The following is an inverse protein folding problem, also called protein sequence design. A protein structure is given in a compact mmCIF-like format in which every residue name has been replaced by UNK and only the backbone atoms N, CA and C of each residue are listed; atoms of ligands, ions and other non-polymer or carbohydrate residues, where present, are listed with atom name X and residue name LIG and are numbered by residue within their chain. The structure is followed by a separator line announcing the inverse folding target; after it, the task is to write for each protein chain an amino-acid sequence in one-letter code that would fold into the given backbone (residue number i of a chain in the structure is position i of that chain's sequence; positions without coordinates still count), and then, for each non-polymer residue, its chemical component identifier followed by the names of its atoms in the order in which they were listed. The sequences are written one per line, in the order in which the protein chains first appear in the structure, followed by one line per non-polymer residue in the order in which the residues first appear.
data_IF_753601802774
#
_entry.id   IF_753601802774
#
_cell.length_a   1.000
_cell.length_b   1.000
_cell.length_c   1.000
_cell.angle_alpha   90.00
_cell.angle_beta   90.00
_cell.angle_gamma   90.00
#
_symmetry.space_group_name_H-M   'P 1'
#
loop_
_entity.id
_entity.type
_entity.pdbx_description
1 polymer ?
#
# COMPACT_ATOMS: atom_id res chain seq x y z
N UNK A 1 -30.13 -29.53 32.55
CA UNK A 1 -31.94 -29.75 32.17
C UNK A 1 -32.59 -28.77 30.84
N UNK A 2 -32.18 -28.98 30.17
CA UNK A 2 -32.96 -30.36 28.93
C UNK A 2 -34.59 -29.66 28.41
N UNK A 3 -34.22 -29.76 27.54
CA UNK A 3 -35.38 -29.96 26.09
C UNK A 3 -37.13 -29.21 26.29
N UNK A 4 -37.66 -27.99 25.54
CA UNK A 4 -38.03 -28.97 23.94
C UNK A 4 -38.48 -28.09 22.92
N UNK A 5 -37.86 -28.17 21.53
CA UNK A 5 -38.49 -28.17 20.42
C UNK A 5 -39.93 -27.96 20.44
N UNK A 6 -40.29 -26.84 19.35
CA UNK A 6 -41.68 -27.19 18.52
C UNK A 6 -41.10 -26.42 16.84
N UNK A 7 -41.70 -27.44 16.04
CA UNK A 7 -42.00 -26.97 14.50
C UNK A 7 -42.82 -27.02 14.56
N UNK A 8 -43.80 -26.00 14.04
CA UNK A 8 -44.66 -26.11 12.67
C UNK A 8 -44.64 -25.03 11.49
N UNK A 9 -45.01 -26.09 10.17
CA UNK A 9 -44.87 -25.79 8.61
C UNK A 9 -46.54 -24.75 8.46
N UNK A 10 -46.32 -23.78 7.55
CA UNK A 10 -46.86 -23.38 6.55
C UNK A 10 -46.68 -22.49 6.02
N UNK A 11 -47.21 -22.68 4.76
CA UNK A 11 -47.79 -21.52 3.93
C UNK A 11 -47.30 -19.85 3.53
N UNK A 12 -46.48 -19.36 2.69
CA UNK A 12 -46.96 -20.14 1.03
C UNK A 12 -48.30 -18.88 0.59
N UNK A 13 -47.99 -17.86 0.49
CA UNK A 13 -48.55 -16.65 -0.54
C UNK A 13 -47.54 -15.88 -1.08
N UNK A 14 -47.21 -15.50 -2.48
CA UNK A 14 -46.83 -14.51 -3.28
C UNK A 14 -47.58 -13.11 -2.76
N UNK A 15 -46.99 -12.03 -2.73
CA UNK A 15 -47.84 -10.55 -2.93
C UNK A 15 -47.34 -10.24 -4.37
N UNK A 16 -48.26 -9.78 -5.11
CA UNK A 16 -48.44 -9.09 -6.67
C UNK A 16 -47.87 -7.55 -6.19
N UNK A 17 -47.50 -6.99 -7.00
CA UNK A 17 -47.15 -5.30 -7.39
C UNK A 17 -48.69 -4.52 -7.73
N UNK A 18 -48.61 -3.49 -7.05
CA UNK A 18 -49.60 -2.24 -6.92
C UNK A 18 -48.68 -1.21 -7.27
N UNK A 19 -48.66 -0.97 -8.48
CA UNK A 19 -48.37 0.56 -8.65
C UNK A 19 -49.66 1.69 -8.58
N UNK A 20 -49.26 2.78 -7.53
CA UNK A 20 -50.03 4.34 -7.32
C UNK A 20 -49.72 4.96 -7.89
N UNK A 21 -50.45 5.82 -8.77
CA UNK A 21 -50.68 6.77 -9.85
C UNK A 21 -52.03 7.78 -9.21
N UNK A 22 -51.16 8.67 -8.50
CA UNK A 22 -52.04 10.64 -8.89
C UNK A 22 -51.43 11.20 -8.38
N UNK A 23 -52.07 12.89 -8.67
CA UNK A 23 -52.78 13.09 -9.68
C UNK A 23 -51.53 14.26 -10.31
N UNK A 24 -52.14 14.44 -12.12
CA UNK A 24 -51.37 15.70 -12.55
C UNK A 24 -51.93 16.44 -12.54
N UNK A 25 -51.01 17.81 -11.93
CA UNK A 25 -51.36 19.66 -12.01
C UNK A 25 -51.85 19.76 -13.18
N UNK A 26 -53.02 20.51 -13.32
CA UNK A 26 -53.61 21.52 -14.44
C UNK A 26 -52.93 23.09 -14.43
N UNK A 27 -52.55 23.62 -15.46
CA UNK A 27 -52.29 24.86 -15.47
C UNK A 27 -50.76 25.14 -15.29
N UNK A 28 -49.53 25.45 -16.26
CA UNK A 28 -49.13 26.72 -16.37
C UNK A 28 -48.70 26.22 -18.25
N UNK A 29 -49.85 26.40 -19.24
CA UNK A 29 -49.39 26.72 -20.56
C UNK A 29 -48.80 27.98 -20.30
N UNK A 30 -47.97 28.29 -20.94
CA UNK A 30 -47.18 29.07 -21.96
C UNK A 30 -45.99 29.31 -22.16
N UNK A 31 -45.08 28.33 -23.24
CA UNK A 31 -44.26 28.88 -24.51
C UNK A 31 -44.20 27.92 -25.37
N UNK A 32 -44.47 28.31 -26.46
CA UNK A 32 -44.24 27.43 -27.51
C UNK A 32 -42.50 27.87 -28.33
N UNK A 33 -41.92 26.96 -28.15
CA UNK A 33 -40.83 27.35 -28.83
C UNK A 33 -40.80 25.67 -29.78
N UNK A 34 -40.98 26.70 -31.02
CA UNK A 34 -40.79 25.44 -32.48
C UNK A 34 -39.86 24.38 -32.61
N UNK A 35 -39.95 23.35 -32.03
CA UNK A 35 -38.42 22.27 -32.47
C UNK A 35 -38.88 22.18 -33.69
N UNK A 36 -37.86 22.70 -34.54
CA UNK A 36 -37.39 22.01 -36.06
C UNK A 36 -36.42 20.93 -36.48
N UNK A 37 -37.13 19.76 -36.70
CA UNK A 37 -36.01 18.81 -36.78
C UNK A 37 -35.29 19.00 -37.48
N UNK A 38 -34.04 18.89 -37.31
CA UNK A 38 -33.09 18.74 -38.36
C UNK A 38 -32.76 17.25 -39.18
N UNK A 39 -33.18 17.59 -40.52
CA UNK A 39 -32.89 16.01 -41.12
C UNK A 39 -31.33 16.13 -41.78
N UNK A 40 -30.88 14.83 -41.74
CA UNK A 40 -29.68 13.75 -41.84
C UNK A 40 -28.95 14.77 -43.29
N UNK A 41 -28.05 15.27 -43.42
CA UNK A 41 -27.27 15.68 -44.45
C UNK A 41 -25.74 15.38 -43.79
N UNK A 42 -25.48 14.25 -44.89
CA UNK A 42 -24.44 13.80 -44.86
C UNK A 42 -22.93 15.05 -43.91
N UNK A 43 -22.20 14.10 -43.46
CA UNK A 43 -20.87 15.21 -42.78
C UNK A 43 -19.82 15.75 -43.99
N UNK A 44 -19.24 16.86 -44.21
CA UNK A 44 -18.88 17.30 -44.38
C UNK A 44 -17.26 16.66 -44.21
N UNK A 45 -16.78 16.17 -45.60
CA UNK A 45 -14.98 15.28 -45.62
C UNK A 45 -14.43 15.44 -45.14
N UNK A 46 -13.34 15.14 -44.28
CA UNK A 46 -11.92 15.22 -43.29
C UNK A 46 -11.55 16.12 -43.18
N UNK A 47 -11.42 17.42 -42.74
CA UNK A 47 -10.63 18.27 -42.26
C UNK A 47 -9.40 17.36 -41.57
N UNK A 48 -8.37 17.37 -42.18
CA UNK A 48 -6.75 16.69 -41.28
C UNK A 48 -6.62 17.20 -40.08
N UNK A 49 -7.24 18.03 -39.39
CA UNK A 49 -6.99 19.34 -38.27
C UNK A 49 -7.17 19.34 -37.28
N UNK A 50 -8.19 18.05 -36.91
CA UNK A 50 -8.77 17.99 -35.48
C UNK A 50 -8.02 16.81 -34.65
N UNK A 51 -6.52 17.37 -34.29
CA UNK A 51 -5.92 16.72 -33.13
C UNK A 51 -5.63 17.03 -31.87
N UNK A 52 -6.66 18.54 -31.56
CA UNK A 52 -7.17 19.37 -30.65
C UNK A 52 -8.02 19.53 -29.63
N UNK A 53 -8.75 18.32 -28.85
CA UNK A 53 -9.28 18.18 -28.11
C UNK A 53 -8.87 17.67 -26.39
N UNK A 54 -7.73 18.00 -26.14
CA UNK A 54 -7.11 18.06 -24.81
C UNK A 54 -7.10 19.47 -24.89
N UNK A 55 -8.23 20.59 -23.97
CA UNK A 55 -8.23 21.41 -24.03
C UNK A 55 -7.83 22.04 -22.72
N UNK A 56 -7.42 21.16 -21.90
CA UNK A 56 -5.64 21.73 -21.01
C UNK A 56 -5.08 20.70 -20.53
N UNK A 57 -3.58 20.92 -20.61
CA UNK A 57 -2.91 20.02 -20.42
C UNK A 57 -3.04 20.21 -18.79
N UNK A 58 -3.26 19.34 -18.17
CA UNK A 58 -3.08 19.56 -16.77
C UNK A 58 -1.67 19.70 -16.40
N UNK A 59 -0.81 20.91 -15.44
CA UNK A 59 0.32 20.77 -14.84
C UNK A 59 0.60 19.18 -14.31
N UNK A 60 1.80 18.68 -14.50
CA UNK A 60 2.59 17.15 -13.77
C UNK A 60 2.40 17.93 -12.08
N UNK A 61 1.21 17.30 -11.42
CA UNK A 61 1.63 17.68 -9.90
C UNK A 61 0.22 18.47 -9.43
N UNK A 62 -0.76 18.88 -10.58
CA UNK A 62 -1.91 19.86 -10.13
C UNK A 62 -3.02 18.70 -9.16
N UNK A 63 -2.58 17.78 -9.35
CA UNK A 63 -3.36 16.64 -8.73
C UNK A 63 -2.75 15.97 -7.73
N UNK A 64 -2.18 16.11 -6.74
CA UNK A 64 -2.16 15.90 -5.36
C UNK A 64 -3.26 14.71 -4.74
N UNK A 65 -3.02 13.62 -4.64
CA UNK A 65 -4.20 13.11 -3.57
C UNK A 65 -3.65 13.46 -2.75
N UNK A 66 -4.52 13.66 -1.63
CA UNK A 66 -5.35 14.11 0.08
C UNK A 66 -3.90 13.34 0.59
N UNK A 67 -3.74 12.12 0.35
CA UNK A 67 -2.95 11.25 1.33
C UNK A 67 -1.69 11.03 0.21
N UNK A 68 -0.55 11.00 0.97
CA UNK A 68 0.62 10.16 -0.11
C UNK A 68 1.47 9.22 0.34
N UNK A 69 2.04 8.46 0.03
CA UNK A 69 2.99 7.21 1.02
C UNK A 69 4.25 7.57 0.76
N UNK A 70 5.35 7.16 1.71
CA UNK A 70 6.70 7.28 2.46
C UNK A 70 6.89 5.93 1.98
N UNK A 71 7.96 5.32 1.51
CA UNK A 71 8.61 4.14 1.53
C UNK A 71 9.36 4.28 1.82
N UNK A 72 9.57 3.58 2.66
CA UNK A 72 10.59 3.26 4.06
C UNK A 72 11.81 1.73 4.16
N UNK A 73 13.05 2.07 3.26
CA UNK A 73 13.24 0.21 3.60
C UNK A 73 14.65 0.63 4.21
N UNK A 74 15.57 -0.27 4.58
CA UNK A 74 17.01 -0.38 5.36
C UNK A 74 17.25 -1.55 6.01
N UNK A 75 18.44 -1.97 5.91
CA UNK A 75 18.79 -3.06 6.63
C UNK A 75 18.59 -2.98 8.12
N UNK A 76 18.18 -4.62 8.45
CA UNK A 76 17.65 -4.89 9.93
C UNK A 76 18.18 -4.03 11.14
N UNK A 77 17.53 -3.34 11.90
CA UNK A 77 18.25 -2.23 13.11
C UNK A 77 18.34 -1.19 11.93
N UNK A 78 18.51 -0.30 11.25
CA UNK A 78 18.87 1.10 10.72
C UNK A 78 17.91 1.66 11.46
N UNK A 79 16.57 1.28 12.51
CA UNK A 79 15.63 2.47 12.84
C UNK A 79 14.47 2.41 12.61
N UNK A 80 13.95 1.77 11.70
CA UNK A 80 12.75 2.34 10.72
C UNK A 80 11.82 2.20 11.80
N UNK A 81 11.33 1.19 12.64
CA UNK A 81 10.07 1.56 13.41
C UNK A 81 10.30 2.29 14.42
N UNK A 82 11.93 2.72 14.75
CA UNK A 82 11.75 3.84 16.16
C UNK A 82 11.48 5.03 15.08
N UNK A 83 11.76 5.36 13.86
CA UNK A 83 11.48 6.74 13.07
C UNK A 83 9.66 6.70 12.93
N UNK A 84 9.36 5.41 12.65
CA UNK A 84 7.80 5.56 12.20
C UNK A 84 6.87 6.08 13.34
N UNK A 85 7.52 5.40 14.85
CA UNK A 85 6.84 5.74 16.20
C UNK A 85 7.22 7.19 16.36
N UNK A 86 8.34 7.57 16.27
CA UNK A 86 8.79 9.35 16.51
C UNK A 86 7.74 10.12 15.27
N UNK A 87 7.51 9.90 14.65
CA UNK A 87 6.46 10.95 13.27
C UNK A 87 4.97 10.28 13.69
N UNK A 88 4.70 9.30 14.49
CA UNK A 88 3.78 9.18 14.46
C UNK A 88 2.40 9.33 13.86
N UNK A 89 2.77 8.61 12.56
CA UNK A 89 2.42 8.47 11.05
C UNK A 89 1.90 6.57 11.30
N UNK A 90 0.69 6.66 10.48
CA UNK A 90 0.18 5.55 10.13
C UNK A 90 1.18 5.10 9.32
N UNK A 91 1.39 3.71 9.87
CA UNK A 91 2.89 2.92 9.40
C UNK A 91 1.81 1.46 8.26
N UNK A 92 2.09 1.01 7.47
CA UNK A 92 1.53 -0.47 7.02
C UNK A 92 3.04 -1.21 7.07
N UNK A 93 3.15 -2.29 7.65
CA UNK A 93 4.14 -2.95 7.63
C UNK A 93 4.60 -3.51 6.44
N UNK A 94 4.95 -3.35 5.47
CA UNK A 94 5.15 -4.40 4.38
C UNK A 94 5.93 -5.91 4.65
N UNK A 95 6.74 -6.25 5.91
CA UNK A 95 6.89 -7.39 6.06
C UNK A 95 5.41 -8.39 6.52
N UNK A 96 4.25 -8.06 6.77
CA UNK A 96 3.40 -8.71 6.65
C UNK A 96 2.56 -9.37 5.66
N UNK A 97 3.17 -8.85 4.25
CA UNK A 97 2.47 -9.42 3.34
C UNK A 97 3.65 -10.23 2.42
N UNK A 98 4.49 -11.06 3.58
CA UNK A 98 4.62 -12.30 2.79
C UNK A 98 4.16 -13.44 2.51
N UNK A 99 4.17 -14.20 1.46
CA UNK A 99 3.86 -15.15 1.28
C UNK A 99 3.61 -16.40 2.09
N UNK A 100 2.63 -17.55 2.73
CA UNK A 100 2.64 -18.39 3.16
C UNK A 100 4.18 -19.51 2.90
N UNK A 101 4.60 -20.13 4.09
CA UNK A 101 6.03 -20.93 3.91
C UNK A 101 5.19 -21.95 2.54
N UNK A 102 4.74 -22.52 2.38
CA UNK A 102 4.24 -23.77 1.54
C UNK A 102 3.73 -23.00 0.49
N UNK A 103 3.61 -22.29 -0.30
CA UNK A 103 2.91 -20.91 -1.24
C UNK A 103 3.68 -21.99 -2.49
N UNK A 104 3.06 -21.86 -3.44
CA UNK A 104 3.52 -22.45 -4.57
C UNK A 104 4.37 -21.33 -5.31
N UNK A 105 5.34 -22.19 -5.70
CA UNK A 105 6.82 -21.14 -6.50
C UNK A 105 7.51 -20.92 -5.39
N UNK A 106 7.69 -20.87 -4.09
CA UNK A 106 8.54 -19.94 -3.06
C UNK A 106 10.14 -20.37 -3.74
N UNK A 107 11.29 -18.95 -3.56
CA UNK A 107 12.68 -19.27 -3.83
C UNK A 107 12.84 -20.06 -2.93
N UNK A 108 14.14 -20.76 -3.09
CA UNK A 108 14.91 -21.76 -2.23
C UNK A 108 16.11 -21.29 -2.17
N UNK A 109 17.10 -21.84 -1.16
CA UNK A 109 18.33 -20.83 -1.27
C UNK A 109 18.78 -22.15 -0.26
N UNK A 110 19.74 -22.94 -0.06
CA UNK A 110 20.62 -23.93 0.97
C UNK A 110 19.68 -24.97 1.84
N UNK A 111 18.11 -25.18 1.12
CA UNK A 111 17.78 -26.22 1.51
C UNK A 111 16.34 -25.51 2.16
N UNK A 112 16.38 -24.44 2.64
CA UNK A 112 15.47 -23.22 3.14
C UNK A 112 14.96 -22.44 2.08
N UNK A 113 13.63 -21.95 2.29
CA UNK A 113 12.61 -20.63 1.58
C UNK A 113 13.73 -19.52 1.94
N UNK A 114 13.99 -18.71 0.41
CA UNK A 114 14.55 -17.40 0.13
C UNK A 114 14.52 -16.05 1.08
N UNK A 115 13.94 -15.96 2.14
CA UNK A 115 12.94 -14.66 2.29
C UNK A 115 13.64 -13.74 2.18
N UNK A 116 14.87 -13.21 1.64
CA UNK A 116 15.25 -12.41 1.06
C UNK A 116 14.84 -11.93 -0.78
N UNK A 117 14.52 -12.77 -1.09
CA UNK A 117 14.48 -12.66 -2.61
C UNK A 117 12.58 -11.99 -2.79
N UNK A 118 12.44 -11.20 -3.61
CA UNK A 118 11.14 -10.54 -3.60
C UNK A 118 9.95 -11.51 -4.33
N UNK A 119 10.36 -12.65 -5.08
CA UNK A 119 9.50 -13.89 -5.05
C UNK A 119 8.67 -14.65 -3.65
N UNK A 120 9.38 -14.14 -2.81
CA UNK A 120 8.45 -14.92 -0.92
C UNK A 120 7.60 -13.91 -0.86
N UNK A 121 7.42 -12.64 -1.27
CA UNK A 121 6.87 -11.22 -1.04
C UNK A 121 5.57 -10.78 -2.21
N UNK A 122 4.30 -11.04 -1.38
CA UNK A 122 2.89 -10.36 -2.35
C UNK A 122 2.98 -9.03 -2.63
N UNK A 123 4.01 -8.37 -3.67
CA UNK A 123 4.05 -7.27 -4.40
C UNK A 123 3.03 -6.33 -4.56
N UNK A 124 1.96 -7.36 -5.03
CA UNK A 124 0.22 -6.96 -5.58
C UNK A 124 -0.31 -6.71 -4.53
N UNK A 125 -0.77 -7.66 -3.64
CA UNK A 125 -1.46 -7.14 -2.48
C UNK A 125 -0.97 -6.20 -1.38
N UNK A 126 0.49 -5.86 -1.50
CA UNK A 126 0.83 -5.01 -0.80
C UNK A 126 0.79 -3.62 -1.50
N UNK A 127 0.54 -3.66 -2.18
CA UNK A 127 0.61 -1.99 -3.85
C UNK A 127 -0.76 -1.79 -3.59
N UNK A 128 -1.94 -2.80 -3.88
CA UNK A 128 -3.55 -2.87 -3.82
C UNK A 128 -3.90 -2.09 -2.49
N UNK A 129 -2.90 -2.53 -1.22
CA UNK A 129 -3.28 -1.57 0.24
C UNK A 129 -2.91 -0.06 0.33
N UNK A 130 -1.87 -0.06 -0.64
CA UNK A 130 -1.35 1.23 -0.41
C UNK A 130 -1.73 2.17 -1.07
N UNK A 131 -2.35 1.50 -2.28
CA UNK A 131 -3.81 2.53 -3.31
C UNK A 131 -5.16 2.38 -2.34
N UNK A 132 -5.55 1.16 -1.50
CA UNK A 132 -6.89 1.72 -0.76
C UNK A 132 -6.42 2.59 0.54
N UNK A 133 -5.46 2.78 0.88
CA UNK A 133 -5.45 3.27 2.23
C UNK A 133 -4.84 5.16 1.42
N UNK A 134 -4.52 5.46 0.54
CA UNK A 134 -4.14 6.84 -0.46
C UNK A 134 -5.49 7.28 -1.20
N UNK A 135 -6.56 6.36 -1.50
CA UNK A 135 -7.89 6.73 -1.80
C UNK A 135 -9.00 6.89 -0.76
N UNK A 136 -9.14 5.82 -0.03
CA UNK A 136 -10.50 5.75 0.80
C UNK A 136 -9.52 6.23 2.52
N UNK A 137 -8.40 6.18 2.82
CA UNK A 137 -7.80 6.55 4.29
C UNK A 137 -7.59 4.98 4.69
N UNK A 138 -8.29 3.87 4.20
CA UNK A 138 -8.32 2.65 4.69
C UNK A 138 -7.69 1.83 3.78
N UNK A 139 -6.88 0.40 4.82
CA UNK A 139 -6.54 -0.72 3.99
C UNK A 139 -6.44 -1.57 4.76
N UNK A 140 -7.01 -3.09 4.50
CA UNK A 140 -7.01 -4.12 4.89
C UNK A 140 -5.52 -4.46 4.65
N UNK A 141 -4.75 -5.13 6.10
CA UNK A 141 -3.50 -5.03 5.98
C UNK A 141 -3.61 -6.86 6.68
N UNK A 142 -2.52 -7.91 6.35
CA UNK A 142 -2.26 -9.45 6.69
C UNK A 142 -1.52 -8.74 7.97
N UNK A 143 -1.93 -9.86 8.84
CA UNK A 143 -1.19 -10.26 10.05
C UNK A 143 -0.40 -11.57 9.78
N UNK A 144 1.14 -11.03 9.74
CA UNK A 144 1.83 -12.03 9.08
C UNK A 144 2.98 -12.60 10.57
N UNK A 145 2.59 -14.52 10.85
CA UNK A 145 3.27 -14.52 12.35
C UNK A 145 4.61 -14.95 11.44
N UNK A 146 5.93 -14.26 11.89
CA UNK A 146 7.12 -14.99 11.42
C UNK A 146 7.30 -16.16 11.82
N UNK A 147 7.85 -16.44 13.21
CA UNK A 147 7.80 -18.12 13.85
C UNK A 147 7.32 -18.97 12.95
N UNK A 148 5.90 -19.12 12.78
CA UNK A 148 5.16 -19.83 11.36
C UNK A 148 5.03 -19.99 10.17
N UNK A 149 5.96 -18.44 9.74
CA UNK A 149 5.64 -18.46 8.54
C UNK A 149 5.06 -18.76 7.87
N UNK A 150 3.50 -18.06 8.49
CA UNK A 150 1.94 -17.91 8.21
C UNK A 150 1.40 -16.86 8.04
N UNK A 151 0.42 -16.67 7.49
CA UNK A 151 -0.79 -15.20 7.47
C UNK A 151 -1.73 -16.09 9.03
N UNK A 152 -2.07 -15.73 9.95
CA UNK A 152 -2.57 -16.00 10.75
C UNK A 152 -4.04 -14.81 10.70
N UNK A 153 -4.21 -13.86 10.24
CA UNK A 153 -5.63 -12.99 10.27
C UNK A 153 -5.52 -11.95 9.24
N UNK A 154 -6.08 -10.76 9.67
CA UNK A 154 -5.92 -9.29 9.04
C UNK A 154 -6.36 -8.65 9.96
N UNK A 155 -5.86 -6.87 9.58
CA UNK A 155 -6.41 -5.88 10.76
C UNK A 155 -6.64 -4.61 10.02
N UNK A 156 -7.31 -4.04 9.96
CA UNK A 156 -7.54 -2.73 8.84
C UNK A 156 -6.20 -1.63 9.58
N UNK A 157 -6.09 -1.01 8.79
CA UNK A 157 -5.61 0.63 8.94
C UNK A 157 -6.30 1.61 8.90
N UNK A 158 -6.21 2.59 9.83
CA UNK A 158 -7.10 3.31 9.69
C UNK A 158 -5.84 4.79 9.49
N UNK A 159 -5.95 5.99 8.37
CA UNK A 159 -5.15 6.32 8.13
C UNK A 159 -5.37 7.67 9.01
N UNK A 160 -6.95 7.93 9.40
CA UNK A 160 -7.61 9.33 9.73
C UNK A 160 -7.41 10.50 8.74
N UNK A 161 -7.06 11.38 9.39
CA UNK A 161 -6.72 12.85 8.21
C UNK A 161 -5.14 12.58 8.26
N UNK A 162 -4.30 11.57 8.22
CA UNK A 162 -2.99 12.30 7.76
C UNK A 162 -2.69 12.36 6.97
N UNK A 163 -1.95 13.42 5.92
CA UNK A 163 -1.55 13.33 4.71
C UNK A 163 -0.37 12.28 3.96
N UNK A 164 0.22 11.78 5.06
CA UNK A 164 0.96 10.62 4.93
C UNK A 164 1.25 9.45 5.43
N UNK A 165 1.40 8.43 4.99
CA UNK A 165 1.24 6.87 5.76
C UNK A 165 2.36 6.50 4.81
N UNK A 166 3.40 5.80 5.91
CA UNK A 166 4.59 5.28 6.03
C UNK A 166 4.59 3.56 5.70
N UNK A 167 4.93 3.11 4.66
CA UNK A 167 4.80 1.90 4.53
C UNK A 167 6.64 1.51 4.50
N UNK A 168 6.84 0.69 5.81
CA UNK A 168 7.78 0.23 5.79
C UNK A 168 8.21 -0.91 5.65
N UNK A 169 9.50 -1.52 5.24
CA UNK A 169 9.82 -2.92 4.98
C UNK A 169 11.22 -3.18 3.64
N UNK A 170 11.83 -4.35 4.49
CA UNK A 170 13.22 -4.51 3.22
C UNK A 170 12.51 -4.39 1.61
N UNK A 171 11.34 -4.66 1.39
CA UNK A 171 11.12 -4.72 -0.28
C UNK A 171 10.18 -3.48 -0.44
N UNK A 172 9.99 -2.47 0.16
CA UNK A 172 9.61 -1.40 0.15
C UNK A 172 9.71 -0.42 -1.06
N UNK A 173 11.51 -0.62 -1.18
CA UNK A 173 12.22 -0.55 -2.68
C UNK A 173 11.45 -0.88 -3.96
N UNK A 174 10.77 -1.87 -3.91
CA UNK A 174 9.94 -2.85 -5.06
C UNK A 174 8.93 -1.93 -5.71
N UNK A 175 8.34 -1.32 -4.40
CA UNK A 175 7.32 -0.55 -4.72
C UNK A 175 7.58 0.69 -5.39
N UNK A 176 8.92 1.37 -5.06
CA UNK A 176 8.98 2.61 -5.53
C UNK A 176 8.36 3.13 -7.21
N UNK A 177 8.62 2.27 -8.10
CA UNK A 177 8.35 2.56 -9.56
C UNK A 177 6.63 2.58 -9.45
N UNK A 178 5.89 1.44 -9.14
CA UNK A 178 4.70 1.67 -9.14
C UNK A 178 4.09 2.66 -8.45
N UNK A 179 4.50 2.94 -7.42
CA UNK A 179 3.91 4.05 -6.33
C UNK A 179 3.91 5.25 -7.24
N UNK A 180 5.35 5.65 -8.24
CA UNK A 180 5.82 6.96 -8.55
C UNK A 180 4.90 6.83 -10.14
N UNK A 181 4.75 6.03 -10.57
CA UNK A 181 3.40 5.57 -11.61
C UNK A 181 2.36 5.98 -11.44
N UNK A 182 1.41 5.35 -10.17
CA UNK A 182 0.50 6.04 -9.61
C UNK A 182 0.47 6.98 -9.13
N UNK A 183 1.32 8.14 -9.19
CA UNK A 183 1.69 9.39 -8.15
C UNK A 183 0.81 9.66 -6.83
N UNK A 184 0.93 8.42 -5.89
CA UNK A 184 1.02 8.26 -4.73
C UNK A 184 2.29 8.30 -3.93
N UNK A 185 3.33 8.39 -4.40
CA UNK A 185 4.49 8.33 -3.76
C UNK A 185 4.99 9.72 -3.47
N UNK A 186 5.14 10.09 -2.05
CA UNK A 186 5.92 11.31 -1.55
C UNK A 186 7.39 11.08 -1.47
N UNK A 187 7.65 10.44 -0.73
CA UNK A 187 9.36 10.07 -0.83
C UNK A 187 9.54 8.44 -0.97
N UNK A 188 10.73 8.16 -1.73
CA UNK A 188 11.23 6.62 -1.26
C UNK A 188 12.50 7.03 -0.41
N UNK A 189 12.87 6.20 0.38
CA UNK A 189 14.07 6.51 1.82
C UNK A 189 14.91 4.93 1.99
N UNK A 190 16.29 5.08 2.05
CA UNK A 190 16.68 4.10 2.34
C UNK A 190 17.19 4.24 3.89
N UNK A 191 17.28 3.64 4.88
CA UNK A 191 17.88 4.37 5.76
C UNK A 191 18.67 3.63 5.86
N UNK A 192 20.25 4.33 6.13
CA UNK A 192 21.76 4.16 6.12
C UNK A 192 22.32 4.40 7.98
N UNK A 193 22.66 3.66 8.71
CA UNK A 193 23.25 4.25 9.55
C UNK A 193 24.87 3.65 9.84
N UNK A 194 25.46 4.17 10.53
CA UNK A 194 27.23 3.54 10.63
C UNK A 194 26.98 1.89 11.22
N UNK A 195 27.33 0.91 9.81
CA UNK A 195 27.24 -0.26 9.85
C UNK A 195 27.68 -0.98 11.18
N UNK A 196 28.55 -0.24 12.33
CA UNK A 196 28.65 -1.14 13.51
C UNK A 196 27.68 -1.15 14.34
N UNK A 197 26.87 0.15 14.44
CA UNK A 197 25.31 0.68 15.24
C UNK A 197 24.09 -0.71 14.65
N UNK A 198 24.38 -0.47 13.53
CA UNK A 198 23.32 -1.74 12.99
C UNK A 198 23.67 -3.01 13.79
N UNK A 199 24.87 -3.30 13.02
CA UNK A 199 25.09 -5.07 13.95
C UNK A 199 24.68 -4.73 15.47
N UNK A 200 25.48 -3.72 16.05
CA UNK A 200 25.52 -3.99 17.50
C UNK A 200 23.52 -3.61 18.40
N UNK A 201 23.06 -3.17 18.04
CA UNK A 201 21.40 -3.32 17.52
C UNK A 201 21.30 -4.76 17.50
N UNK A 202 21.61 -4.97 16.22
CA UNK A 202 21.09 -6.36 15.72
C UNK A 202 21.33 -7.80 16.61
N UNK A 203 22.84 -7.42 17.56
CA UNK A 203 23.21 -8.45 18.35
C UNK A 203 22.83 -8.48 19.67
N UNK A 204 22.40 -7.03 19.91
CA UNK A 204 21.83 -7.12 21.64
C UNK A 204 20.28 -7.42 21.36
N UNK A 205 19.21 -7.28 20.10
CA UNK A 205 18.25 -7.84 20.05
C UNK A 205 17.96 -9.35 20.34
N UNK A 206 19.24 -9.64 18.87
CA UNK A 206 19.60 -11.43 18.91
C UNK A 206 19.74 -12.16 20.19
N UNK A 207 20.69 -11.45 21.19
CA UNK A 207 21.11 -11.63 22.30
C UNK A 207 19.95 -11.72 23.29
N UNK A 208 18.69 -10.76 23.46
CA UNK A 208 17.64 -10.21 24.00
C UNK A 208 16.57 -11.94 24.06
N UNK A 209 16.77 -12.30 22.36
CA UNK A 209 15.58 -13.05 22.09
C UNK A 209 16.01 -14.31 22.10
N UNK A 210 17.46 -14.70 22.53
CA UNK A 210 17.70 -15.84 22.26
C UNK A 210 19.07 -16.59 22.80
N UNK A 211 18.56 -17.92 23.49
CA UNK A 211 19.58 -18.59 24.26
C UNK A 211 20.63 -19.21 23.73
N UNK A 212 21.15 -18.95 22.48
CA UNK A 212 22.20 -19.32 21.45
C UNK A 212 23.77 -19.11 21.54
N UNK A 213 24.47 -19.95 21.36
CA UNK A 213 26.15 -19.62 21.66
C UNK A 213 26.70 -18.69 20.86
N UNK A 214 26.72 -17.61 21.50
CA UNK A 214 27.46 -16.19 20.92
C UNK A 214 28.47 -16.24 20.13
N UNK A 215 29.67 -17.11 19.42
CA UNK A 215 30.22 -17.49 17.93
C UNK A 215 29.25 -17.42 16.97
N UNK A 216 28.02 -17.91 16.74
CA UNK A 216 27.58 -18.46 15.75
C UNK A 216 26.36 -16.51 15.36
N UNK A 217 26.49 -16.28 16.55
CA UNK A 217 25.60 -15.04 16.26
C UNK A 217 26.59 -14.00 16.18
N UNK A 218 28.06 -13.90 15.61
CA UNK A 218 28.75 -13.16 15.67
C UNK A 218 29.16 -12.99 13.83
N UNK A 219 29.47 -14.50 13.54
CA UNK A 219 29.43 -14.93 11.97
C UNK A 219 28.28 -14.61 11.58
N UNK A 220 26.98 -14.89 11.82
CA UNK A 220 25.63 -14.34 11.81
C UNK A 220 25.74 -12.63 10.95
N UNK A 221 26.21 -11.82 11.85
CA UNK A 221 26.15 -10.74 11.88
C UNK A 221 27.40 -10.12 11.06
N UNK A 222 28.61 -10.76 10.97
CA UNK A 222 29.57 -10.55 10.26
C UNK A 222 29.49 -10.41 8.62
N UNK A 223 28.21 -11.65 8.16
CA UNK A 223 27.98 -11.99 6.99
C UNK A 223 27.18 -10.59 6.47
N UNK A 224 25.92 -10.49 7.00
CA UNK A 224 25.35 -9.12 7.15
C UNK A 224 25.57 -8.26 6.91
N UNK A 225 26.80 -7.38 7.85
CA UNK A 225 27.14 -6.28 7.35
C UNK A 225 28.33 -6.65 5.80
N UNK A 226 28.94 -7.54 5.65
CA UNK A 226 29.58 -7.65 4.22
C UNK A 226 28.24 -7.56 2.80
N UNK A 227 27.46 -7.88 3.30
CA UNK A 227 26.35 -7.95 2.37
C UNK A 227 25.35 -6.70 2.29
N UNK A 228 25.42 -5.90 3.46
CA UNK A 228 25.11 -4.30 3.41
C UNK A 228 24.53 -3.27 1.97
N UNK A 229 26.15 -3.20 1.60
CA UNK A 229 26.12 -1.88 0.27
C UNK A 229 26.21 -2.11 -0.55
N UNK A 230 25.63 -4.10 -0.54
CA UNK A 230 25.36 -4.43 -1.89
C UNK A 230 23.42 -4.32 -2.06
N UNK A 231 23.12 -4.21 -0.88
CA UNK A 231 21.53 -4.14 -0.50
C UNK A 231 21.36 -2.87 -0.99
N UNK A 232 21.88 -1.95 0.20
CA UNK A 232 21.91 -0.29 -0.50
C UNK A 232 21.77 0.15 -1.68
N UNK A 233 22.86 -0.45 -2.41
CA UNK A 233 22.95 -0.22 -4.15
C UNK A 233 21.70 -0.72 -4.44
N UNK A 234 21.42 -1.63 -4.61
CA UNK A 234 20.22 -2.64 -5.16
C UNK A 234 19.00 -1.78 -4.94
N UNK A 235 18.65 -1.40 -3.60
CA UNK A 235 17.65 0.08 -3.38
C UNK A 235 17.87 1.18 -3.89
N UNK A 236 18.84 1.71 -3.81
CA UNK A 236 19.20 3.00 -4.36
C UNK A 236 19.03 2.70 -6.19
N UNK A 237 19.30 1.43 -6.65
CA UNK A 237 18.86 1.78 -8.46
C UNK A 237 17.69 1.30 -8.02
N UNK A 238 16.52 1.03 -7.56
CA UNK A 238 14.91 0.91 -7.70
C UNK A 238 14.46 1.91 -7.76
N UNK A 239 15.24 2.88 -7.30
CA UNK A 239 14.96 4.30 -6.85
C UNK A 239 14.52 5.34 -5.56
N UNK A 240 15.60 4.39 -4.65
CA UNK A 240 15.51 4.72 -2.82
C UNK A 240 16.40 6.21 -2.75
N UNK A 241 16.61 7.24 -2.24
CA UNK A 241 17.78 8.01 -1.80
C UNK A 241 18.31 7.34 -0.26
N UNK A 242 19.49 7.69 -0.13
CA UNK A 242 20.47 6.99 1.36
C UNK A 242 19.81 8.30 2.19
N UNK A 243 19.60 7.87 3.46
CA UNK A 243 19.43 8.97 4.29
C UNK A 243 20.20 8.34 5.97
N UNK A 244 19.95 9.12 6.59
CA UNK A 244 20.44 8.64 8.26
C UNK A 244 18.71 8.94 8.67
N UNK A 245 18.41 8.28 9.75
CA UNK A 245 17.12 8.27 10.23
C UNK A 245 16.98 9.81 10.87
N UNK A 246 17.81 10.53 11.10
CA UNK A 246 17.80 11.93 11.45
C UNK A 246 17.06 13.12 10.34
N UNK A 247 17.96 13.14 8.88
CA UNK A 247 17.97 13.75 7.55
C UNK A 247 16.09 13.44 7.52
N UNK A 248 15.96 11.25 7.26
CA UNK A 248 14.74 10.92 7.15
C UNK A 248 13.80 11.81 8.09
N UNK A 249 13.84 11.89 9.26
CA UNK A 249 12.72 12.72 10.15
C UNK A 249 12.35 13.77 9.89
N UNK A 250 13.51 14.85 9.26
CA UNK A 250 13.36 16.11 8.98
C UNK A 250 12.63 16.23 7.84
N UNK A 251 13.05 15.63 6.66
CA UNK A 251 12.53 15.42 5.64
C UNK A 251 11.20 15.18 5.56
N UNK A 252 10.59 14.16 5.96
CA UNK A 252 9.31 13.72 6.65
C UNK A 252 8.58 14.50 7.10
N UNK A 253 9.20 15.25 8.02
CA UNK A 253 8.44 16.55 8.86
C UNK A 253 7.83 17.41 7.95
N UNK A 254 9.00 17.57 7.27
CA UNK A 254 9.25 19.09 5.92
C UNK A 254 7.57 18.85 4.94
N UNK A 255 8.15 17.64 4.27
CA UNK A 255 6.49 16.86 3.69
C UNK A 255 5.13 16.92 4.66
N UNK A 256 4.98 16.90 5.81
CA UNK A 256 3.88 17.57 6.20
C UNK A 256 3.39 19.01 6.61
N UNK A 257 4.05 19.72 6.24
CA UNK A 257 4.44 21.11 6.20
C UNK A 257 3.63 21.20 5.10
N UNK A 258 1.65 21.97 4.49
CA UNK A 258 1.82 22.72 3.36
C UNK A 258 2.44 23.72 2.54
#
# INVERSE_FOLDING_TARGET
MSITFSQDLGDGRRAVMAQAAAPACRQCASKAAQWVPVTDSAPPVDDPANESDALFEVPPGARRPARRIVLLTGPSGSGKTALTRRLGLPVVNLDDFYHDVDFPGMPMRYGIVDWDDPRSWDSAAALDALRAVVRTGRADVPVYDIPTSRRTGGTVLEAGDAPLVVAEGIFAAELVAACRADGILADAICLTQPRLVTFWFRFLRDVAESRKPLPTLVRRGWGLLRAEPALVRRWTDLGCRTATPAQAERDIRALLTP
#
